data_IF_895722103419
#
_entry.id   IF_895722103419
#
_cell.length_a   1.000
_cell.length_b   1.000
_cell.length_c   1.000
_cell.angle_alpha   90.00
_cell.angle_beta   90.00
_cell.angle_gamma   90.00
#
_symmetry.space_group_name_H-M   'P 1'
#
loop_
_entity.id
_entity.type
_entity.pdbx_description
1 polymer ?
#
# COMPACT_ATOMS: atom_id res chain seq x y z
N UNK A 1 11.83 -8.06 -20.83
CA UNK A 1 12.06 -9.01 -19.96
C UNK A 1 13.58 -7.76 -19.10
N UNK A 2 12.62 -6.86 -17.93
CA UNK A 2 14.11 -6.45 -17.84
C UNK A 2 14.49 -7.07 -15.93
N UNK A 3 15.90 -7.19 -15.95
CA UNK A 3 16.29 -7.93 -14.69
C UNK A 3 16.57 -7.45 -13.63
N UNK A 4 16.35 -8.34 -12.17
CA UNK A 4 16.38 -7.86 -10.75
C UNK A 4 18.10 -7.46 -10.41
N UNK A 5 17.85 -6.33 -9.76
CA UNK A 5 19.11 -6.10 -8.87
C UNK A 5 19.61 -4.94 -8.62
N UNK A 6 19.42 -4.23 -7.05
CA UNK A 6 19.89 -3.59 -6.48
C UNK A 6 20.12 -4.07 -4.83
N UNK A 7 20.94 -5.07 -4.40
CA UNK A 7 20.45 -5.22 -3.04
C UNK A 7 21.40 -4.14 -1.93
N UNK A 8 21.03 -3.19 -1.60
CA UNK A 8 21.72 -2.86 -0.73
C UNK A 8 21.27 -2.87 1.19
N UNK A 9 22.34 -3.27 1.61
CA UNK A 9 22.25 -3.30 2.83
C UNK A 9 21.59 -3.63 4.47
N UNK A 10 21.21 -4.87 4.97
CA UNK A 10 20.13 -4.84 5.64
C UNK A 10 19.52 -4.27 7.17
N UNK A 11 19.05 -2.97 6.45
CA UNK A 11 18.48 -2.42 7.52
C UNK A 11 16.96 -2.08 7.32
N UNK A 12 15.99 -2.87 8.30
CA UNK A 12 14.43 -2.38 7.78
C UNK A 12 14.28 -0.84 7.65
N UNK A 13 14.53 0.08 6.56
CA UNK A 13 14.23 1.30 6.67
C UNK A 13 12.95 1.48 6.35
N UNK A 14 12.45 2.48 7.04
CA UNK A 14 10.86 2.50 7.63
C UNK A 14 10.38 2.27 6.43
N UNK A 15 10.50 2.70 5.29
CA UNK A 15 10.00 2.60 3.97
C UNK A 15 9.82 1.20 3.25
N UNK A 16 10.74 0.22 3.69
CA UNK A 16 10.81 -1.31 3.17
C UNK A 16 9.47 -2.04 4.66
N UNK A 17 9.49 -1.25 5.75
CA UNK A 17 8.66 -1.62 6.26
C UNK A 17 7.05 -1.45 6.13
N UNK A 18 7.22 -0.59 5.35
CA UNK A 18 6.13 0.12 5.04
C UNK A 18 4.91 -0.76 3.71
N UNK A 19 6.59 -0.82 3.02
CA UNK A 19 6.18 -1.58 1.66
C UNK A 19 5.62 -3.04 1.91
N UNK A 20 6.68 -3.47 3.09
CA UNK A 20 5.91 -5.05 3.44
C UNK A 20 4.12 -4.55 4.22
N UNK A 21 4.37 -3.59 4.66
CA UNK A 21 2.84 -3.80 5.39
C UNK A 21 2.11 -3.51 4.64
N UNK A 22 2.06 -2.81 3.65
CA UNK A 22 1.27 -2.66 2.37
C UNK A 22 0.88 -3.59 1.88
N UNK A 23 1.64 -4.41 1.51
CA UNK A 23 1.99 -5.67 0.23
C UNK A 23 1.73 -7.12 1.33
N UNK A 24 1.91 -6.99 2.76
CA UNK A 24 1.67 -8.36 3.40
C UNK A 24 0.29 -8.30 4.64
N UNK A 25 0.24 -7.23 5.44
CA UNK A 25 -0.73 -6.97 6.30
C UNK A 25 -1.67 -6.02 5.52
N UNK A 26 -1.83 -5.44 4.68
CA UNK A 26 -2.93 -4.87 4.46
C UNK A 26 -2.99 -4.95 2.77
N UNK A 27 -3.24 -6.31 2.21
CA UNK A 27 -3.02 -6.64 1.07
C UNK A 27 -4.04 -6.86 0.46
N UNK A 28 -4.90 -7.13 1.23
CA UNK A 28 -6.59 -6.96 0.79
C UNK A 28 -7.18 -5.86 0.56
N UNK A 29 -6.79 -4.91 1.25
CA UNK A 29 -7.48 -3.50 1.28
C UNK A 29 -6.52 -2.48 0.24
N UNK A 30 -5.56 -2.95 -0.12
CA UNK A 30 -4.44 -2.81 -1.30
C UNK A 30 -5.28 -2.97 -2.52
N UNK A 31 -5.38 -4.68 -2.69
CA UNK A 31 -6.35 -5.02 -3.62
C UNK A 31 -7.68 -4.54 -4.00
N UNK A 32 -8.38 -3.99 -2.97
CA UNK A 32 -9.56 -3.96 -3.05
C UNK A 32 -10.10 -2.44 -3.78
N UNK A 33 -8.79 -1.31 -2.99
CA UNK A 33 -8.69 -0.11 -3.31
C UNK A 33 -8.25 -0.06 -4.93
N UNK A 34 -6.96 -1.27 -5.28
CA UNK A 34 -6.43 -1.16 -6.96
C UNK A 34 -7.73 -1.80 -7.89
N UNK A 35 -8.51 -2.85 -7.51
CA UNK A 35 -9.81 -2.90 -8.01
C UNK A 35 -11.13 -2.06 -8.27
N UNK A 36 -11.20 -1.09 -7.45
CA UNK A 36 -11.94 0.40 -7.66
C UNK A 36 -11.78 1.32 -8.84
N UNK A 37 -10.06 1.33 -8.65
CA UNK A 37 -9.04 2.28 -9.04
C UNK A 37 -9.29 2.30 -10.53
N UNK A 38 -8.99 0.67 -10.35
CA UNK A 38 -9.00 -0.51 -12.12
C UNK A 38 -10.24 0.05 -12.75
N UNK A 39 -11.53 -0.54 -12.40
CA UNK A 39 -12.76 -0.34 -12.48
C UNK A 39 -13.28 1.12 -12.86
N UNK A 40 -12.62 1.95 -12.35
CA UNK A 40 -13.08 3.73 -12.64
C UNK A 40 -12.14 4.20 -12.99
N UNK A 41 -11.19 3.96 -14.00
CA UNK A 41 -9.88 4.17 -14.31
C UNK A 41 -9.77 5.50 -15.32
N UNK A 42 -11.42 5.26 -16.01
CA UNK A 42 -11.50 6.35 -17.18
C UNK A 42 -11.98 7.54 -16.36
N UNK A 43 -12.99 7.42 -15.30
CA UNK A 43 -13.03 8.30 -15.20
C UNK A 43 -13.01 8.51 -13.08
N UNK A 44 -11.45 8.41 -13.14
CA UNK A 44 -11.32 8.50 -11.98
C UNK A 44 -11.42 10.19 -11.23
N UNK A 45 -12.20 9.70 -10.17
CA UNK A 45 -12.64 11.67 -9.55
C UNK A 45 -11.89 11.33 -7.98
N UNK A 46 -11.85 12.63 -7.29
CA UNK A 46 -11.37 12.43 -6.24
C UNK A 46 -12.42 12.00 -5.15
N UNK A 47 -12.62 11.35 -4.36
CA UNK A 47 -13.56 10.62 -3.38
C UNK A 47 -13.93 9.41 -3.89
N UNK A 48 -13.82 8.87 -5.19
CA UNK A 48 -14.44 7.41 -5.78
C UNK A 48 -14.51 6.20 -4.58
N UNK A 49 -13.07 6.04 -4.70
CA UNK A 49 -12.35 5.04 -4.08
C UNK A 49 -12.01 5.23 -2.48
N UNK A 50 -12.84 6.40 -1.48
CA UNK A 50 -12.95 6.86 -1.08
C UNK A 50 -12.70 5.96 0.28
N UNK A 51 -13.33 5.15 0.79
CA UNK A 51 -13.81 4.38 1.84
C UNK A 51 -13.10 2.93 1.76
N UNK A 52 -12.26 2.61 0.29
CA UNK A 52 -11.24 1.42 0.08
C UNK A 52 -9.42 2.22 0.83
N UNK A 53 -9.62 3.63 0.02
CA UNK A 53 -8.45 4.52 0.58
C UNK A 53 -8.36 4.65 2.35
N UNK A 54 -9.58 4.69 2.56
CA UNK A 54 -9.75 5.08 4.09
C UNK A 54 -9.03 3.60 4.88
N UNK A 55 -9.91 2.66 4.44
CA UNK A 55 -9.40 1.08 5.15
C UNK A 55 -7.64 1.05 5.14
N UNK A 56 -7.15 1.27 3.64
CA UNK A 56 -6.20 1.09 3.54
C UNK A 56 -4.87 2.39 4.11
N UNK A 57 -5.59 3.27 4.03
CA UNK A 57 -4.78 4.32 5.01
C UNK A 57 -4.93 3.98 6.52
N UNK A 58 -5.80 3.64 7.33
CA UNK A 58 -5.94 2.96 8.62
C UNK A 58 -5.50 1.66 9.01
N UNK A 59 -5.05 0.86 8.17
CA UNK A 59 -4.52 -0.32 8.49
C UNK A 59 -2.98 -0.36 8.19
N UNK A 60 -2.25 0.66 7.64
CA UNK A 60 -1.35 1.03 7.22
C UNK A 60 -0.75 1.91 8.34
N UNK A 61 -1.32 2.79 8.62
CA UNK A 61 -1.15 3.81 10.28
C UNK A 61 -1.17 2.99 11.41
N UNK A 62 -2.17 2.34 11.34
CA UNK A 62 -1.96 1.17 12.28
C UNK A 62 -0.58 0.18 12.61
N UNK A 63 -0.32 -0.21 11.54
CA UNK A 63 0.77 -1.43 10.99
C UNK A 63 1.99 -0.13 11.23
N UNK A 64 2.12 1.00 11.03
CA UNK A 64 3.28 1.81 10.96
C UNK A 64 3.29 2.63 12.02
N UNK A 65 2.22 2.21 12.97
CA UNK A 65 2.07 3.05 14.35
C UNK A 65 3.82 2.28 15.42
N UNK A 66 4.65 2.91 15.17
CA UNK A 66 5.82 2.15 15.53
C UNK A 66 5.32 2.49 17.21
N UNK A 67 5.14 1.32 18.64
CA UNK A 67 5.16 1.97 19.94
C UNK A 67 6.84 2.13 19.87
N UNK A 68 7.27 3.72 20.71
CA UNK A 68 8.00 4.41 21.24
C UNK A 68 8.36 3.22 22.55
#
# INVERSE_FOLDING_TARGET
MQPAAAASSTAVTPLRRLAIASTTTCAKEASDYGKCIVATYTDVHKDMCKAEFERFGACLRQTMKRKW
#
